data_IF_260667274005
#
_entry.id   IF_260667274005
#
_cell.length_a   1.000
_cell.length_b   1.000
_cell.length_c   1.000
_cell.angle_alpha   90.00
_cell.angle_beta   90.00
_cell.angle_gamma   90.00
#
_symmetry.space_group_name_H-M   'P 1'
#
loop_
_entity.id
_entity.type
_entity.pdbx_description
1 polymer ?
#
# COMPACT_ATOMS: atom_id res chain seq x y z
N UNK A 1 -18.04 61.75 2.02
CA UNK A 1 -18.49 62.08 0.71
C UNK A 1 -18.21 61.09 -0.34
N UNK A 2 -18.85 59.83 -0.85
CA UNK A 2 -20.29 59.44 -0.92
C UNK A 2 -20.94 60.57 -2.49
N UNK A 3 -21.20 59.79 -3.72
CA UNK A 3 -21.97 57.98 -3.10
C UNK A 3 -21.81 57.27 -4.63
N UNK A 4 -22.26 56.15 -3.94
CA UNK A 4 -22.73 54.83 -4.52
C UNK A 4 -23.91 55.50 -6.06
N UNK A 5 -23.85 54.40 -7.02
CA UNK A 5 -25.38 54.35 -8.17
C UNK A 5 -25.68 55.19 -9.01
N UNK A 6 -25.83 54.70 -10.69
CA UNK A 6 -27.63 54.31 -11.19
C UNK A 6 -27.80 53.54 -11.69
N UNK A 7 -28.73 52.95 -11.95
CA UNK A 7 -29.05 52.10 -12.95
C UNK A 7 -30.60 52.90 -13.52
N UNK A 8 -30.97 52.33 -14.90
CA UNK A 8 -31.18 51.35 -15.93
C UNK A 8 -31.55 51.77 -17.03
N UNK A 9 -31.67 51.75 -18.33
CA UNK A 9 -31.61 49.90 -18.88
C UNK A 9 -31.48 50.24 -21.00
N UNK A 10 -31.13 49.23 -21.28
CA UNK A 10 -30.96 48.72 -22.92
C UNK A 10 -31.20 47.64 -23.55
N UNK A 11 -32.56 47.59 -23.64
CA UNK A 11 -32.11 46.25 -24.70
C UNK A 11 -31.31 45.04 -25.77
N UNK A 12 -31.09 44.19 -26.27
CA UNK A 12 -30.36 43.64 -26.61
C UNK A 12 -30.41 42.02 -26.99
N UNK A 13 -31.59 41.13 -27.36
CA UNK A 13 -30.92 39.56 -27.54
C UNK A 13 -29.49 39.48 -28.24
N UNK A 14 -28.64 38.57 -27.37
CA UNK A 14 -29.22 36.99 -27.82
C UNK A 14 -28.56 36.61 -29.54
N UNK A 15 -27.66 35.52 -29.37
CA UNK A 15 -27.51 34.39 -30.33
C UNK A 15 -26.59 33.27 -30.24
N UNK A 16 -27.20 32.62 -29.34
CA UNK A 16 -26.12 31.40 -29.01
C UNK A 16 -26.77 30.38 -30.39
N UNK A 17 -25.14 29.33 -30.98
CA UNK A 17 -25.30 28.63 -32.03
C UNK A 17 -25.75 27.61 -31.31
N UNK A 18 -26.50 26.71 -31.53
CA UNK A 18 -27.49 25.55 -30.95
C UNK A 18 -27.59 24.67 -32.49
N UNK A 19 -26.99 23.54 -33.01
CA UNK A 19 -26.74 23.14 -33.75
C UNK A 19 -28.01 22.27 -33.90
N UNK A 20 -28.85 22.24 -34.96
CA UNK A 20 -30.17 21.28 -35.40
C UNK A 20 -30.06 20.65 -36.73
N UNK A 21 -29.79 18.93 -36.42
CA UNK A 21 -29.80 18.70 -38.12
C UNK A 21 -31.21 18.25 -38.51
N UNK A 22 -31.10 18.56 -39.69
CA UNK A 22 -32.72 18.19 -40.40
C UNK A 22 -32.48 17.12 -41.38
N UNK A 23 -33.92 16.09 -41.42
CA UNK A 23 -33.66 15.80 -41.63
C UNK A 23 -34.72 16.30 -42.88
N UNK A 24 -33.83 15.60 -44.36
CA UNK A 24 -34.31 16.50 -45.98
C UNK A 24 -35.14 14.75 -46.22
N UNK A 25 -36.58 14.84 -46.31
CA UNK A 25 -36.81 13.43 -46.79
C UNK A 25 -37.68 14.19 -48.46
N UNK A 26 -36.76 13.52 -49.27
CA UNK A 26 -37.21 13.65 -50.95
C UNK A 26 -37.80 12.93 -51.79
N UNK A 27 -38.56 13.11 -52.76
CA UNK A 27 -39.84 12.51 -53.44
C UNK A 27 -39.35 11.24 -54.11
N UNK A 28 -39.97 10.29 -54.55
CA UNK A 28 -39.44 10.01 -55.99
C UNK A 28 -39.89 10.35 -57.20
N UNK A 29 -39.05 10.20 -58.33
CA UNK A 29 -39.59 10.41 -59.63
C UNK A 29 -38.64 9.48 -60.83
N UNK A 30 -39.53 8.29 -61.13
CA UNK A 30 -39.10 7.93 -62.47
C UNK A 30 -37.30 7.82 -63.05
N UNK A 31 -36.79 6.85 -63.75
CA UNK A 31 -37.01 6.07 -64.68
C UNK A 31 -35.25 6.91 -65.51
N UNK A 32 -34.30 6.58 -65.39
CA UNK A 32 -33.04 6.02 -66.09
C UNK A 32 -32.26 4.75 -65.79
N UNK A 33 -32.22 3.82 -66.67
CA UNK A 33 -31.80 2.41 -67.01
C UNK A 33 -29.65 2.65 -67.02
N UNK A 34 -29.37 2.71 -65.94
CA UNK A 34 -27.76 2.30 -66.32
C UNK A 34 -27.16 1.40 -65.81
N UNK A 35 -26.12 0.68 -66.86
CA UNK A 35 -25.50 -0.80 -66.59
C UNK A 35 -24.95 -0.91 -65.02
N UNK A 36 -25.47 -1.47 -64.24
CA UNK A 36 -23.77 -2.24 -63.00
C UNK A 36 -22.91 -3.03 -63.63
N UNK A 37 -21.70 -2.04 -63.51
CA UNK A 37 -20.43 -3.22 -63.65
C UNK A 37 -20.31 -2.74 -61.94
N UNK A 38 -20.09 -4.36 -61.43
CA UNK A 38 -19.65 -4.45 -60.00
C UNK A 38 -17.74 -4.26 -60.11
N UNK A 39 -17.71 -2.87 -59.56
CA UNK A 39 -16.20 -2.76 -59.40
C UNK A 39 -15.86 -3.67 -58.21
N UNK A 40 -15.23 -4.96 -58.15
CA UNK A 40 -14.53 -5.18 -56.81
C UNK A 40 -13.62 -4.98 -56.26
N UNK A 41 -13.97 -3.48 -55.64
CA UNK A 41 -13.07 -3.27 -54.97
C UNK A 41 -12.32 -3.99 -53.84
N UNK A 42 -11.24 -4.97 -53.69
CA UNK A 42 -10.57 -5.45 -53.01
C UNK A 42 -9.92 -4.87 -51.99
N UNK A 43 -11.01 -4.45 -50.84
CA UNK A 43 -10.42 -4.39 -49.52
C UNK A 43 -9.23 -5.08 -48.82
N UNK A 44 -8.31 -4.79 -49.37
CA UNK A 44 -6.94 -5.84 -48.38
C UNK A 44 -7.17 -5.67 -46.88
N UNK A 45 -7.32 -6.36 -46.96
CA UNK A 45 -7.82 -5.75 -45.09
C UNK A 45 -6.28 -6.32 -44.63
N UNK A 46 -5.55 -5.01 -44.15
CA UNK A 46 -5.19 -4.90 -43.53
C UNK A 46 -5.12 -5.98 -42.11
N UNK A 47 -4.78 -7.56 -41.74
CA UNK A 47 -4.63 -8.01 -40.46
C UNK A 47 -3.50 -7.07 -39.54
N UNK A 48 -3.97 -6.14 -38.77
CA UNK A 48 -3.58 -5.74 -37.45
C UNK A 48 -3.53 -6.92 -36.82
N UNK A 49 -2.56 -7.68 -36.83
CA UNK A 49 -1.54 -8.58 -35.72
C UNK A 49 -1.98 -7.51 -34.90
N UNK A 50 -2.77 -7.36 -33.94
CA UNK A 50 -2.85 -7.40 -32.11
C UNK A 50 -1.66 -7.83 -31.66
N UNK A 51 -0.70 -7.03 -31.73
CA UNK A 51 0.33 -7.80 -30.31
C UNK A 51 -0.31 -7.94 -29.42
N UNK A 52 -0.96 -9.14 -28.84
CA UNK A 52 -2.02 -9.00 -27.86
C UNK A 52 -0.78 -9.20 -26.79
N UNK A 53 -1.14 -7.63 -25.88
CA UNK A 53 -0.67 -7.27 -24.66
C UNK A 53 -0.68 -8.39 -24.03
N UNK A 54 0.78 -8.91 -23.78
CA UNK A 54 0.76 -10.23 -22.77
C UNK A 54 1.39 -9.46 -20.98
N UNK A 55 0.27 -9.25 -20.04
CA UNK A 55 -0.04 -8.84 -19.14
C UNK A 55 0.79 -9.72 -18.29
N UNK A 56 1.07 -9.34 -17.03
CA UNK A 56 2.15 -10.24 -16.13
C UNK A 56 1.28 -11.58 -15.91
N UNK A 57 1.85 -12.40 -16.49
CA UNK A 57 0.90 -13.81 -15.31
C UNK A 57 1.14 -14.33 -14.11
N UNK A 58 0.08 -14.94 -13.81
CA UNK A 58 -0.13 -15.67 -12.82
C UNK A 58 -0.43 -16.61 -13.11
N UNK A 59 0.71 -18.01 -12.60
CA UNK A 59 0.81 -19.61 -12.78
C UNK A 59 0.71 -19.88 -11.08
N UNK A 60 0.25 -21.28 -11.26
CA UNK A 60 0.20 -22.19 -9.75
C UNK A 60 1.57 -22.57 -10.20
N UNK A 61 1.88 -22.45 -8.56
CA UNK A 61 3.63 -23.42 -9.08
C UNK A 61 3.83 -24.37 -7.29
N UNK A 62 2.57 -24.48 -6.68
CA UNK A 62 2.54 -25.33 -5.98
C UNK A 62 1.30 -24.96 -4.96
N UNK A 63 1.48 -25.83 -3.41
CA UNK A 63 0.85 -25.39 -2.36
C UNK A 63 1.24 -24.76 -1.56
N UNK A 64 0.46 -23.90 -0.37
CA UNK A 64 1.01 -22.82 0.58
C UNK A 64 2.16 -23.40 1.02
N UNK A 65 2.70 -22.33 1.64
CA UNK A 65 4.02 -22.86 2.41
C UNK A 65 3.50 -22.60 3.42
N UNK A 66 4.21 -23.24 4.63
CA UNK A 66 4.23 -23.54 6.16
C UNK A 66 3.90 -21.68 7.21
N UNK A 67 2.98 -21.64 7.62
CA UNK A 67 3.09 -19.54 7.64
C UNK A 67 4.40 -19.58 8.41
N UNK A 68 5.17 -18.59 8.50
CA UNK A 68 6.01 -18.14 9.21
C UNK A 68 6.16 -18.19 10.99
N UNK A 69 6.79 -18.74 11.51
CA UNK A 69 7.26 -19.16 12.68
C UNK A 69 7.34 -18.20 13.58
N UNK A 70 6.13 -17.21 14.27
CA UNK A 70 6.86 -16.02 15.03
C UNK A 70 8.67 -15.95 15.19
N UNK A 71 9.74 -15.23 15.38
CA UNK A 71 10.84 -15.11 15.67
C UNK A 71 10.59 -14.20 17.23
N UNK A 72 11.17 -14.87 18.06
CA UNK A 72 11.20 -14.60 19.77
C UNK A 72 12.13 -14.35 20.27
N UNK A 73 12.46 -13.02 20.94
CA UNK A 73 14.08 -12.49 21.08
C UNK A 73 14.44 -13.52 22.41
N UNK A 74 15.55 -13.75 22.17
CA UNK A 74 16.46 -14.43 23.50
C UNK A 74 16.81 -13.44 24.48
N UNK A 75 15.90 -13.54 25.85
CA UNK A 75 15.74 -12.72 27.02
C UNK A 75 16.48 -13.29 28.09
N UNK A 76 17.16 -13.13 29.01
CA UNK A 76 17.55 -13.62 30.19
C UNK A 76 16.20 -13.52 31.12
N UNK A 77 16.22 -14.37 32.59
CA UNK A 77 14.76 -13.71 33.36
C UNK A 77 15.43 -12.30 33.79
N UNK A 78 15.90 -12.31 33.81
CA UNK A 78 15.99 -10.30 34.38
C UNK A 78 15.87 -9.44 33.79
N UNK A 79 16.38 -9.46 32.05
CA UNK A 79 15.76 -8.74 30.96
C UNK A 79 14.53 -9.15 30.97
N UNK A 80 13.82 -10.10 31.05
CA UNK A 80 12.36 -10.36 30.74
C UNK A 80 11.53 -9.42 32.03
N UNK A 81 12.29 -9.60 33.40
CA UNK A 81 11.65 -9.28 34.41
C UNK A 81 11.26 -7.24 33.99
N UNK A 82 12.77 -6.86 33.68
CA UNK A 82 12.15 -5.31 33.44
C UNK A 82 11.85 -4.75 32.25
N UNK A 83 11.78 -5.53 30.92
CA UNK A 83 11.29 -4.92 30.01
C UNK A 83 9.78 -5.78 29.49
N UNK A 84 8.99 -6.73 30.80
CA UNK A 84 8.08 -7.64 30.03
C UNK A 84 8.15 -8.30 29.24
N UNK A 85 7.34 -9.35 29.30
CA UNK A 85 7.43 -10.59 28.24
C UNK A 85 6.73 -9.77 26.75
N UNK A 86 7.82 -10.99 25.38
CA UNK A 86 7.38 -9.92 24.05
C UNK A 86 6.01 -10.73 24.18
N UNK A 87 5.58 -10.28 22.92
CA UNK A 87 3.82 -10.67 22.40
C UNK A 87 4.37 -12.23 21.66
N UNK A 88 3.52 -12.95 21.95
CA UNK A 88 3.11 -14.58 21.79
C UNK A 88 3.71 -15.13 20.73
N UNK A 89 3.51 -13.87 19.73
CA UNK A 89 3.19 -14.71 18.40
C UNK A 89 3.68 -13.19 17.41
N UNK A 90 4.31 -12.32 18.20
CA UNK A 90 5.04 -11.15 17.87
C UNK A 90 6.03 -11.51 16.65
N UNK A 91 6.77 -10.77 15.85
CA UNK A 91 8.19 -11.37 15.57
C UNK A 91 9.43 -10.07 15.86
N UNK A 92 10.56 -10.52 16.26
CA UNK A 92 11.85 -9.47 16.11
C UNK A 92 12.09 -9.34 14.60
N UNK A 93 12.23 -7.98 14.48
CA UNK A 93 12.66 -7.84 12.93
C UNK A 93 14.54 -6.85 13.96
N UNK A 94 14.73 -7.42 13.34
CA UNK A 94 16.61 -7.13 13.15
C UNK A 94 17.34 -6.66 12.05
N UNK A 95 18.12 -5.38 12.26
CA UNK A 95 19.08 -4.71 11.60
C UNK A 95 20.67 -5.06 11.38
N UNK A 96 21.63 -5.22 10.32
CA UNK A 96 22.59 -5.61 10.36
C UNK A 96 23.92 -4.21 10.92
N UNK A 97 22.90 -3.28 10.67
CA UNK A 97 23.57 -1.61 11.15
C UNK A 97 22.40 -1.00 11.96
N UNK A 98 23.06 0.30 12.39
CA UNK A 98 22.05 1.09 12.84
C UNK A 98 22.09 1.31 14.52
N UNK A 99 22.13 1.99 15.25
CA UNK A 99 22.05 2.18 16.56
C UNK A 99 20.87 1.37 17.35
N UNK A 100 19.48 1.13 16.91
CA UNK A 100 18.56 0.30 16.83
C UNK A 100 19.10 -1.32 16.15
N UNK A 101 19.50 -2.55 16.75
CA UNK A 101 19.81 -3.79 16.25
C UNK A 101 18.55 -4.75 16.26
N UNK A 102 17.87 -4.54 16.78
CA UNK A 102 16.77 -5.42 17.45
C UNK A 102 15.33 -4.52 17.42
N UNK A 103 14.33 -5.15 17.47
CA UNK A 103 13.26 -4.47 17.84
C UNK A 103 12.03 -5.69 18.00
N UNK A 104 11.22 -5.61 18.72
CA UNK A 104 10.21 -6.80 19.14
C UNK A 104 8.65 -5.88 20.14
N UNK A 105 7.74 -6.16 19.92
CA UNK A 105 6.72 -5.65 20.47
C UNK A 105 6.78 -6.78 22.08
N UNK A 106 5.95 -6.28 23.30
CA UNK A 106 6.06 -6.48 24.40
C UNK A 106 4.82 -6.12 25.59
N UNK A 107 4.73 -7.03 26.71
CA UNK A 107 3.61 -6.75 27.31
C UNK A 107 2.53 -6.37 27.04
N UNK A 108 1.93 -7.94 26.72
CA UNK A 108 0.88 -8.30 26.03
C UNK A 108 -0.31 -8.09 27.02
N UNK A 109 -1.38 -7.33 26.58
CA UNK A 109 -2.67 -6.90 27.38
C UNK A 109 -3.50 -6.83 26.13
N UNK A 110 -5.05 -6.68 26.91
CA UNK A 110 -6.29 -6.92 26.34
C UNK A 110 -6.84 -5.74 26.63
N UNK A 111 -6.07 -4.73 26.60
CA UNK A 111 -7.47 -3.28 26.77
C UNK A 111 -7.77 -2.69 25.69
N UNK A 112 -7.79 -3.28 24.75
CA UNK A 112 -7.79 -2.98 23.23
C UNK A 112 -8.65 -4.55 22.62
N UNK A 113 -9.86 -4.57 22.55
CA UNK A 113 -10.84 -5.87 21.91
C UNK A 113 -10.69 -5.72 20.57
N UNK A 114 -9.95 -5.42 19.46
CA UNK A 114 -10.47 -5.04 18.03
C UNK A 114 -10.50 -6.38 17.88
N UNK A 115 -9.23 -7.04 17.43
CA UNK A 115 -9.64 -8.29 17.13
C UNK A 115 -8.60 -8.73 15.81
N UNK A 116 -7.84 -7.34 15.35
CA UNK A 116 -7.97 -7.55 13.66
C UNK A 116 -6.98 -8.26 13.08
N UNK A 117 -6.20 -8.74 13.86
CA UNK A 117 -4.93 -9.67 13.70
C UNK A 117 -5.47 -10.99 13.86
N UNK A 118 -6.38 -11.07 14.39
CA UNK A 118 -6.64 -12.80 14.68
C UNK A 118 -6.96 -13.18 16.20
N UNK A 119 -6.06 -12.67 17.09
CA UNK A 119 -6.91 -12.29 18.85
C UNK A 119 -7.19 -11.28 19.00
N UNK A 120 -7.40 -11.08 20.17
CA UNK A 120 -7.92 -9.62 21.17
C UNK A 120 -6.30 -9.09 22.26
N UNK A 121 -5.39 -9.79 21.91
CA UNK A 121 -3.72 -9.89 22.74
C UNK A 121 -3.17 -8.50 21.61
N UNK A 122 -3.25 -7.71 21.83
CA UNK A 122 -1.97 -6.21 21.43
C UNK A 122 -1.01 -6.00 22.63
N UNK A 123 0.09 -5.26 22.19
CA UNK A 123 0.97 -5.25 22.86
C UNK A 123 1.28 -3.24 23.38
N UNK A 124 1.16 -3.67 24.91
CA UNK A 124 1.58 -1.94 25.53
C UNK A 124 2.79 -1.50 25.56
N UNK A 125 3.94 -2.32 24.89
CA UNK A 125 4.97 -1.40 24.95
C UNK A 125 5.88 -2.30 23.33
N UNK A 126 7.19 -1.46 23.20
CA UNK A 126 7.86 -1.35 22.50
C UNK A 126 9.54 -2.19 23.28
N UNK A 127 9.93 -2.94 22.89
CA UNK A 127 11.54 -2.90 23.49
C UNK A 127 12.31 -2.82 22.45
N UNK A 128 13.47 -2.43 22.60
CA UNK A 128 14.82 -2.69 21.07
C UNK A 128 15.83 -3.15 21.86
N UNK A 129 16.86 -3.57 21.05
CA UNK A 129 18.12 -3.66 21.37
C UNK A 129 18.87 -3.04 20.65
N UNK A 130 19.59 -2.32 21.94
CA UNK A 130 20.79 -1.50 21.12
C UNK A 130 21.97 -2.17 20.25
N UNK A 131 23.05 -1.28 19.88
CA UNK A 131 24.21 -1.89 19.41
C UNK A 131 25.13 -1.84 20.00
N UNK A 132 25.40 -1.57 21.49
CA UNK A 132 25.93 -1.94 22.26
C UNK A 132 25.05 -2.88 23.31
N UNK A 133 24.32 -3.81 23.13
CA UNK A 133 23.17 -5.18 23.69
C UNK A 133 22.17 -4.39 24.60
N UNK A 134 22.22 -3.14 25.22
CA UNK A 134 21.55 -2.36 26.26
C UNK A 134 19.90 -2.77 25.71
N UNK A 135 19.05 -3.04 26.68
CA UNK A 135 17.53 -2.99 26.33
C UNK A 135 17.34 -1.62 26.68
N UNK A 136 16.21 -1.27 25.87
CA UNK A 136 15.39 -0.56 26.53
C UNK A 136 13.82 -0.11 25.93
N UNK A 137 12.86 0.24 26.39
CA UNK A 137 11.58 0.16 26.11
C UNK A 137 10.51 1.24 26.03
N UNK A 138 9.69 1.24 25.43
CA UNK A 138 9.07 2.39 25.47
C UNK A 138 7.48 2.17 26.05
N UNK A 139 6.63 2.17 26.72
CA UNK A 139 5.69 1.68 26.89
C UNK A 139 4.64 2.76 26.97
N UNK A 140 3.39 2.50 26.36
CA UNK A 140 2.27 3.16 25.99
C UNK A 140 1.23 3.55 26.90
N UNK A 141 0.88 4.76 27.18
CA UNK A 141 -0.24 4.71 28.13
C UNK A 141 -1.23 4.22 28.14
N UNK A 142 -2.26 3.90 29.20
CA UNK A 142 -3.17 3.17 29.06
C UNK A 142 -4.46 3.69 28.15
N UNK A 143 -4.77 4.62 27.16
CA UNK A 143 -5.06 5.62 26.54
C UNK A 143 -5.10 4.97 25.05
N UNK A 144 -3.86 3.85 24.37
CA UNK A 144 -3.54 3.39 23.58
C UNK A 144 -2.73 1.52 23.66
N UNK A 145 -2.67 1.24 22.49
CA UNK A 145 -2.15 0.01 22.22
C UNK A 145 -1.34 0.04 21.21
N UNK A 146 -0.14 -0.52 20.64
CA UNK A 146 0.84 -1.07 19.38
C UNK A 146 -0.39 -2.45 19.29
N UNK A 147 -1.35 -1.56 17.56
CA UNK A 147 -1.75 -2.91 17.19
C UNK A 147 -1.52 -3.35 15.95
N UNK A 148 0.00 -4.26 16.27
CA UNK A 148 0.83 -4.55 15.21
C UNK A 148 1.36 -5.47 15.57
N UNK A 149 2.22 -6.72 14.84
CA UNK A 149 3.05 -8.04 15.37
C UNK A 149 4.41 -7.73 15.17
N UNK A 150 4.74 -6.71 14.05
CA UNK A 150 5.75 -7.01 13.16
C UNK A 150 7.02 -5.19 13.24
N UNK A 151 7.49 -5.02 14.37
CA UNK A 151 8.00 -3.70 14.18
C UNK A 151 8.47 -3.51 12.76
N UNK A 152 8.59 -2.50 11.66
CA UNK A 152 9.59 -2.04 11.15
C UNK A 152 10.43 -0.91 11.17
N UNK A 153 11.91 -1.63 10.57
CA UNK A 153 13.06 -0.94 10.64
C UNK A 153 13.44 0.07 9.80
N UNK A 154 13.84 1.13 9.69
CA UNK A 154 14.84 1.76 8.74
C UNK A 154 15.24 3.62 8.92
N UNK A 155 16.39 3.57 8.38
CA UNK A 155 16.72 5.16 8.75
C UNK A 155 15.72 6.34 7.90
N UNK A 156 15.08 6.68 8.03
CA UNK A 156 13.92 7.12 7.32
C UNK A 156 14.43 8.83 7.20
N UNK A 157 15.28 9.42 7.74
CA UNK A 157 15.42 10.85 7.05
C UNK A 157 16.71 10.93 6.53
N UNK A 158 17.91 9.81 6.96
CA UNK A 158 18.92 9.67 6.55
C UNK A 158 20.24 10.07 7.39
N UNK A 159 19.66 10.11 8.57
CA UNK A 159 20.96 10.75 9.78
C UNK A 159 21.61 10.09 10.24
N UNK A 160 21.16 8.54 9.82
CA UNK A 160 22.52 7.65 10.45
C UNK A 160 21.60 6.57 11.24
N UNK A 161 21.32 7.24 12.41
CA UNK A 161 19.95 6.32 13.36
C UNK A 161 18.92 5.15 12.76
N UNK A 162 18.33 4.47 13.38
CA UNK A 162 17.05 3.73 13.19
C UNK A 162 16.05 4.10 13.90
N UNK A 163 14.85 4.29 13.14
CA UNK A 163 13.38 4.50 13.44
C UNK A 163 13.23 3.26 13.70
N UNK A 164 11.98 2.90 14.45
CA UNK A 164 10.56 2.18 14.42
C UNK A 164 9.58 2.51 14.02
N UNK A 165 8.86 2.32 13.13
CA UNK A 165 7.51 2.12 12.71
C UNK A 165 6.77 1.08 13.31
N UNK A 166 5.43 1.77 14.08
CA UNK A 166 4.41 0.67 14.46
C UNK A 166 3.02 1.60 14.10
N UNK A 167 2.10 0.57 14.39
CA UNK A 167 0.56 1.26 14.29
C UNK A 167 0.22 1.39 15.76
N UNK A 168 0.40 2.65 16.11
CA UNK A 168 -0.40 3.01 17.76
C UNK A 168 -1.92 3.31 17.44
N UNK A 169 -2.81 1.75 18.05
CA UNK A 169 -3.96 2.43 18.13
C UNK A 169 -4.72 2.80 19.51
N UNK A 170 -5.41 4.22 19.29
CA UNK A 170 -5.96 4.74 20.85
C UNK A 170 -7.61 4.13 21.08
N UNK A 171 -7.70 4.05 22.30
CA UNK A 171 -8.81 3.40 22.67
C UNK A 171 -10.03 3.69 21.74
N UNK A 172 -10.41 5.01 22.22
CA UNK A 172 -11.06 5.96 21.45
C UNK A 172 -11.07 7.08 20.03
N UNK A 173 -9.84 6.77 19.59
CA UNK A 173 -9.04 7.71 18.32
C UNK A 173 -9.17 7.25 17.22
N UNK A 174 -8.82 5.60 17.65
CA UNK A 174 -8.00 5.06 16.17
C UNK A 174 -6.95 4.64 16.10
N UNK A 175 -6.55 4.28 14.80
CA UNK A 175 -5.26 4.11 14.67
C UNK A 175 -4.39 5.37 14.26
N UNK A 176 -2.97 5.62 14.42
CA UNK A 176 -1.86 6.12 13.99
C UNK A 176 -0.52 5.29 13.89
N UNK A 177 0.09 5.70 12.74
CA UNK A 177 1.45 5.65 12.27
C UNK A 177 2.54 6.40 13.46
N UNK A 178 3.64 5.63 14.31
CA UNK A 178 3.81 5.91 15.11
C UNK A 178 5.57 5.66 14.62
N UNK A 179 6.14 6.90 14.39
CA UNK A 179 7.96 6.59 14.57
C UNK A 179 8.47 7.14 15.91
N UNK A 180 9.17 6.04 16.37
CA UNK A 180 9.78 5.78 17.71
C UNK A 180 11.19 5.97 17.10
N UNK A 181 12.37 6.68 18.23
CA UNK A 181 13.87 6.25 17.98
C UNK A 181 14.49 7.15 19.30
N UNK A 182 15.74 6.89 19.22
CA UNK A 182 16.99 7.21 20.28
C UNK A 182 16.95 8.13 20.25
N UNK A 183 16.34 9.17 21.18
CA UNK A 183 17.01 11.05 21.49
C UNK A 183 17.55 10.84 22.99
N UNK A 184 18.75 11.06 22.58
CA UNK A 184 19.95 11.17 23.98
C UNK A 184 20.07 9.93 24.94
N UNK A 185 20.04 9.01 24.04
CA UNK A 185 19.73 7.40 24.65
C UNK A 185 18.22 6.92 25.09
N UNK A 186 17.81 7.47 24.95
CA UNK A 186 16.46 6.82 25.73
C UNK A 186 15.20 6.92 24.10
N UNK A 187 14.33 5.97 23.87
CA UNK A 187 13.50 5.56 23.02
C UNK A 187 12.31 6.38 23.27
N UNK A 188 11.97 7.44 22.41
CA UNK A 188 10.82 7.75 22.14
C UNK A 188 9.97 8.23 21.05
N UNK A 189 8.75 8.59 21.07
CA UNK A 189 7.67 9.06 19.74
C UNK A 189 8.65 10.30 19.32
N UNK A 190 8.99 10.25 17.99
CA UNK A 190 9.53 11.08 17.50
C UNK A 190 8.66 11.73 16.80
N UNK A 191 7.58 11.12 15.84
CA UNK A 191 6.84 11.77 15.09
C UNK A 191 5.02 10.48 14.83
N UNK A 192 4.31 10.84 14.79
CA UNK A 192 3.10 10.29 14.18
C UNK A 192 1.65 11.17 13.35
N UNK A 193 1.38 10.27 12.87
CA UNK A 193 -0.25 10.31 12.06
C UNK A 193 -1.10 10.94 12.49
N UNK A 194 -1.67 12.16 12.20
CA UNK A 194 -3.38 12.21 12.97
C UNK A 194 -3.69 10.57 13.21
N UNK A 195 -4.41 10.61 14.54
CA UNK A 195 -5.48 9.43 14.84
C UNK A 195 -6.43 9.71 13.87
N UNK A 196 -6.99 8.21 13.38
CA UNK A 196 -7.83 8.16 12.10
C UNK A 196 -9.38 8.26 12.37
N UNK A 197 -9.42 8.75 13.56
CA UNK A 197 -11.27 8.87 14.04
C UNK A 197 -11.84 8.30 15.41
N UNK A 198 -12.06 7.04 15.10
CA UNK A 198 -13.11 6.65 16.01
C UNK A 198 -11.98 4.81 16.35
N UNK A 199 -12.44 4.62 17.58
CA UNK A 199 -12.47 3.02 17.88
C UNK A 199 -11.96 2.12 17.16
N UNK A 200 -11.20 1.39 16.67
CA UNK A 200 -11.25 -0.05 15.74
C UNK A 200 -11.05 0.73 14.20
N UNK A 201 -10.67 1.61 14.11
CA UNK A 201 -10.38 2.12 13.05
C UNK A 201 -8.74 1.81 12.71
N UNK A 202 -8.20 1.04 11.93
CA UNK A 202 -7.45 0.78 11.82
C UNK A 202 -6.26 0.69 10.76
N UNK A 203 -4.96 1.02 10.49
CA UNK A 203 -4.13 0.93 9.56
C UNK A 203 -3.19 0.16 9.20
N UNK A 204 -3.01 -0.46 8.22
CA UNK A 204 -1.08 -1.25 7.66
C UNK A 204 -0.38 -0.80 7.00
N UNK A 205 0.71 -0.79 7.44
CA UNK A 205 1.82 -0.36 6.62
C UNK A 205 2.26 -1.47 6.18
N UNK A 206 2.67 -1.83 4.74
CA UNK A 206 3.02 -2.53 3.97
C UNK A 206 4.34 -2.11 3.09
N UNK A 207 4.43 -1.12 3.22
CA UNK A 207 6.04 -0.22 2.30
C UNK A 207 6.78 0.36 3.30
N UNK A 208 7.58 -0.24 2.98
CA UNK A 208 9.61 0.76 3.93
C UNK A 208 10.48 0.73 2.54
N UNK A 209 10.85 1.85 1.95
CA UNK A 209 11.39 1.70 0.40
C UNK A 209 11.73 2.98 -0.16
N UNK A 210 13.04 3.13 -0.01
CA UNK A 210 13.31 4.54 -1.26
C UNK A 210 12.62 4.29 -2.51
N UNK A 211 11.22 5.12 -2.94
CA UNK A 211 10.43 4.73 -4.19
C UNK A 211 10.96 6.19 -5.53
N UNK A 212 11.88 6.84 -4.81
CA UNK A 212 12.66 8.10 -5.35
C UNK A 212 14.04 7.69 -6.08
N UNK A 213 14.36 7.43 -5.45
CA UNK A 213 15.63 7.32 -5.09
C UNK A 213 16.51 8.20 -4.46
N UNK A 214 15.99 8.86 -3.58
CA UNK A 214 16.73 9.88 -2.63
C UNK A 214 17.52 9.49 -1.57
N UNK A 215 17.41 8.13 -1.94
CA UNK A 215 18.09 7.96 0.01
C UNK A 215 17.20 7.95 0.97
N UNK A 216 15.77 8.46 0.86
CA UNK A 216 14.67 8.58 1.86
C UNK A 216 13.96 7.90 2.22
N UNK A 217 13.61 6.74 2.50
CA UNK A 217 12.27 5.83 3.31
C UNK A 217 10.69 6.04 2.65
N UNK A 218 10.14 6.20 2.44
CA UNK A 218 8.45 6.12 2.29
C UNK A 218 8.13 4.90 3.00
N UNK A 219 7.28 5.61 3.88
CA UNK A 219 6.40 4.45 4.57
C UNK A 219 5.41 4.59 3.53
N UNK A 220 5.03 3.42 2.89
CA UNK A 220 3.41 2.95 2.62
C UNK A 220 2.46 2.39 3.13
N UNK A 221 1.16 2.77 3.32
CA UNK A 221 0.38 2.16 3.95
C UNK A 221 -1.15 2.17 3.64
N UNK A 222 -1.98 1.36 4.07
CA UNK A 222 -3.49 1.28 3.79
C UNK A 222 -4.43 1.74 4.84
N UNK A 223 -4.94 3.06 4.92
CA UNK A 223 -5.98 3.16 5.63
C UNK A 223 -7.41 2.70 5.72
N UNK A 224 -7.65 2.23 6.58
CA UNK A 224 -9.45 1.02 6.86
C UNK A 224 -9.53 0.21 5.93
N UNK A 225 -8.06 -0.86 5.43
CA UNK A 225 -7.98 -1.96 4.82
C UNK A 225 -9.25 -2.54 4.14
N UNK A 226 -10.42 -2.12 5.60
CA UNK A 226 -11.80 -3.61 5.26
C UNK A 226 -12.91 -2.69 5.21
N UNK A 227 -12.46 -1.02 5.23
CA UNK A 227 -13.73 -0.47 4.84
C UNK A 227 -13.61 0.37 3.76
N UNK A 228 -12.87 1.67 4.02
CA UNK A 228 -12.22 2.55 2.85
C UNK A 228 -11.24 2.12 2.19
N UNK A 229 -10.56 1.41 2.11
CA UNK A 229 -9.31 1.31 1.46
C UNK A 229 -8.48 2.08 0.97
N UNK A 230 -7.83 3.34 1.50
CA UNK A 230 -6.61 4.54 1.03
C UNK A 230 -5.72 3.82 1.08
N UNK A 231 -5.33 3.78 0.10
CA UNK A 231 -3.16 3.78 -0.05
C UNK A 231 -2.81 5.42 0.17
N UNK A 232 -1.82 5.60 1.11
CA UNK A 232 -1.29 6.66 1.18
C UNK A 232 0.22 6.49 1.49
N UNK A 233 0.98 7.26 0.46
CA UNK A 233 2.56 7.40 0.91
C UNK A 233 3.02 8.30 1.60
N UNK A 234 3.70 8.17 2.97
CA UNK A 234 4.02 9.35 3.73
C UNK A 234 5.41 9.15 4.11
N UNK A 235 5.98 10.47 4.37
CA UNK A 235 7.96 10.58 4.49
C UNK A 235 8.19 11.00 5.35
N UNK A 236 8.85 10.74 6.45
CA UNK A 236 9.48 11.61 7.61
C UNK A 236 10.63 12.73 7.28
N UNK A 237 9.84 13.42 7.96
CA UNK A 237 11.29 14.48 7.52
C UNK A 237 10.97 16.15 8.40
N UNK A 238 12.49 16.20 8.80
CA UNK A 238 12.19 17.71 10.23
C UNK A 238 11.72 17.33 11.16
N UNK A 239 11.38 16.09 11.40
CA UNK A 239 10.74 15.39 12.86
C UNK A 239 9.03 15.32 12.52
N UNK A 240 8.59 15.34 11.80
CA UNK A 240 6.98 15.31 11.07
C UNK A 240 7.29 14.02 10.31
N UNK A 241 5.60 13.39 10.31
CA UNK A 241 5.25 13.07 9.04
C UNK A 241 4.24 13.46 8.10
N UNK A 242 4.44 13.50 6.85
CA UNK A 242 4.32 14.73 5.45
C UNK A 242 3.62 13.12 4.38
N UNK A 243 2.29 13.32 4.23
CA UNK A 243 1.55 12.97 3.14
C UNK A 243 2.37 13.15 1.82
N UNK A 244 2.77 12.36 0.76
CA UNK A 244 3.11 12.52 -0.03
C UNK A 244 1.92 12.53 -1.09
N UNK A 245 1.55 11.80 -1.14
CA UNK A 245 0.19 10.82 -1.59
C UNK A 245 -0.70 10.12 -1.01
N UNK A 246 -1.79 9.99 -1.81
CA UNK A 246 -3.10 9.04 -1.81
C UNK A 246 -3.76 8.57 -3.09
N UNK A 247 -4.44 7.80 -2.52
CA UNK A 247 -5.58 6.62 -3.99
C UNK A 247 -6.25 6.21 -3.02
N UNK A 248 -7.57 5.66 -3.37
CA UNK A 248 -8.36 4.90 -3.11
C UNK A 248 -9.01 3.97 -3.62
N UNK A 249 -9.32 2.68 -3.38
CA UNK A 249 -9.56 1.19 -3.69
C UNK A 249 -8.58 0.38 -3.60
N UNK A 250 -7.74 0.00 -2.75
CA UNK A 250 -7.14 -0.54 -2.26
C UNK A 250 -7.34 -1.28 -0.66
N UNK A 251 -6.90 -3.01 -0.52
CA UNK A 251 -6.56 -3.75 0.39
C UNK A 251 -5.55 -4.57 0.23
N UNK A 252 -4.69 -4.24 1.57
CA UNK A 252 -3.47 -5.05 1.63
C UNK A 252 -3.56 -5.93 3.11
N UNK A 253 -4.51 -5.78 3.56
CA UNK A 253 -4.86 -6.90 4.95
C UNK A 253 -6.18 -7.80 4.77
N UNK A 254 -6.24 -8.88 4.94
CA UNK A 254 -7.29 -9.40 5.33
C UNK A 254 -7.81 -9.78 6.72
N UNK A 255 -8.94 -9.26 7.19
CA UNK A 255 -9.40 -9.39 8.62
C UNK A 255 -9.07 -10.61 9.38
N UNK A 256 -8.55 -10.47 10.69
CA UNK A 256 -8.17 -11.83 11.53
C UNK A 256 -6.70 -12.68 10.79
N UNK A 257 -6.67 -11.84 9.68
CA UNK A 257 -4.99 -12.26 9.42
C UNK A 257 -3.80 -11.64 10.38
N UNK A 258 -2.71 -12.72 10.36
CA UNK A 258 -1.05 -11.81 10.60
C UNK A 258 -0.26 -11.44 9.82
N UNK A 259 -0.85 -11.94 8.35
CA UNK A 259 -0.19 -11.25 7.39
C UNK A 259 -0.27 -9.67 6.87
N UNK A 260 1.33 -9.30 6.99
CA UNK A 260 1.00 -7.53 7.28
C UNK A 260 1.18 -7.24 5.80
N UNK A 261 2.21 -8.28 5.03
CA UNK A 261 2.75 -7.47 3.72
C UNK A 261 1.80 -8.28 2.62
N UNK A 262 0.63 -7.60 2.26
CA UNK A 262 -0.27 -7.69 0.76
C UNK A 262 0.23 -6.70 -0.21
N UNK A 263 1.34 -6.19 -0.34
CA UNK A 263 2.10 -5.43 -0.90
C UNK A 263 3.45 -5.86 -1.55
N UNK A 264 3.84 -5.39 -2.87
CA UNK A 264 5.27 -5.91 -3.36
C UNK A 264 6.12 -4.48 -3.72
N UNK A 265 6.79 -4.17 -3.69
CA UNK A 265 8.04 -3.31 -4.40
C UNK A 265 8.77 -3.88 -5.73
N UNK A 266 8.52 -3.36 -6.77
CA UNK A 266 8.97 -4.08 -7.98
C UNK A 266 9.91 -2.68 -8.62
N UNK A 267 11.04 -3.31 -9.32
CA UNK A 267 12.22 -2.27 -10.32
C UNK A 267 11.61 -2.46 -11.83
N UNK A 268 11.77 -1.22 -12.44
CA UNK A 268 11.92 -1.07 -14.24
C UNK A 268 12.96 0.41 -13.95
N UNK A 269 13.63 -0.48 -14.18
CA UNK A 269 14.96 0.66 -13.85
C UNK A 269 15.22 0.78 -12.90
N UNK A 270 15.46 2.37 -12.71
CA UNK A 270 15.19 3.26 -12.15
C UNK A 270 13.77 3.73 -11.26
N UNK A 271 13.01 3.77 -11.92
CA UNK A 271 11.84 3.48 -11.20
C UNK A 271 11.24 1.95 -10.56
N UNK A 272 10.38 2.68 -9.68
CA UNK A 272 9.59 1.65 -8.56
C UNK A 272 8.68 1.92 -8.46
N UNK A 273 7.80 0.49 -8.60
CA UNK A 273 6.66 0.12 -8.91
C UNK A 273 5.69 -0.79 -7.58
N UNK A 274 4.30 0.04 -7.31
CA UNK A 274 3.67 -0.48 -6.05
C UNK A 274 2.86 -1.92 -6.82
N UNK A 275 2.87 -3.04 -6.36
CA UNK A 275 1.91 -4.29 -6.65
C UNK A 275 0.96 -4.37 -5.38
N UNK A 276 -0.11 -4.24 -5.25
CA UNK A 276 -1.12 -4.31 -4.20
C UNK A 276 -2.55 -4.61 -4.59
N UNK A 277 -3.09 -5.04 -3.71
CA UNK A 277 -4.44 -5.40 -4.33
C UNK A 277 -5.37 -4.43 -4.12
N UNK A 278 -6.88 -4.55 -4.84
CA UNK A 278 -7.99 -3.76 -4.89
C UNK A 278 -8.79 -4.00 -3.83
N UNK A 279 -9.91 -3.07 -3.62
CA UNK A 279 -10.53 -3.12 -2.18
C UNK A 279 -11.52 -4.34 -1.98
N UNK A 280 -11.24 -5.12 -2.97
CA UNK A 280 -12.36 -6.51 -2.99
C UNK A 280 -11.59 -7.61 -3.01
N UNK A 281 -9.68 -7.50 -3.05
CA UNK A 281 -8.46 -8.50 -3.33
C UNK A 281 -9.05 -9.63 -4.53
N UNK A 282 -9.86 -8.64 -5.03
CA UNK A 282 -10.42 -9.52 -6.57
C UNK A 282 -9.33 -9.65 -7.74
N UNK A 283 -8.38 -8.68 -7.62
CA UNK A 283 -7.08 -8.21 -8.51
C UNK A 283 -6.12 -7.62 -7.98
N UNK A 284 -4.55 -7.57 -8.14
CA UNK A 284 -3.60 -7.24 -7.78
C UNK A 284 -3.22 -5.51 -9.03
N UNK A 285 -3.21 -4.74 -8.58
CA UNK A 285 -3.12 -3.75 -9.72
C UNK A 285 -1.34 -3.19 -9.24
N UNK A 286 -1.22 -3.06 -10.24
CA UNK A 286 0.89 -2.22 -10.64
C UNK A 286 0.26 -0.56 -10.70
N UNK A 287 0.81 -0.05 -9.94
CA UNK A 287 0.79 1.11 -9.52
C UNK A 287 2.21 2.04 -9.87
N UNK A 288 2.45 2.84 -10.69
CA UNK A 288 3.96 3.82 -10.77
C UNK A 288 4.18 4.64 -9.18
N UNK A 289 5.26 4.30 -8.67
CA UNK A 289 5.29 4.88 -7.53
C UNK A 289 4.99 5.99 -7.37
N UNK A 290 5.35 7.20 -8.60
CA UNK A 290 5.50 8.61 -8.56
C UNK A 290 4.24 9.45 -9.17
N UNK A 291 3.13 8.33 -9.12
CA UNK A 291 1.83 9.44 -9.30
C UNK A 291 0.75 8.21 -9.27
N UNK A 292 0.97 7.37 -8.19
CA UNK A 292 -0.49 6.00 -8.17
C UNK A 292 -1.14 5.87 -9.21
N UNK A 293 -0.43 5.74 -10.54
CA UNK A 293 -1.44 5.73 -11.62
C UNK A 293 -1.67 4.02 -11.86
N UNK A 294 -2.81 3.43 -12.33
CA UNK A 294 -2.89 2.40 -12.71
C UNK A 294 -1.85 1.89 -14.06
N UNK A 295 -0.88 0.94 -14.11
CA UNK A 295 -0.13 0.76 -15.26
C UNK A 295 -0.63 -0.70 -15.74
N UNK A 296 -1.82 -2.02 -14.83
CA UNK A 296 -2.25 -3.03 -15.20
C UNK A 296 -2.90 -3.49 -14.25
N UNK A 297 -3.53 -4.66 -14.22
CA UNK A 297 -4.31 -5.02 -13.57
C UNK A 297 -4.79 -6.58 -13.49
N UNK A 298 -4.27 -7.56 -12.90
CA UNK A 298 -3.98 -8.82 -12.71
C UNK A 298 -4.83 -9.51 -11.83
N UNK A 299 -6.09 -10.05 -12.42
CA UNK A 299 -7.08 -11.06 -12.05
C UNK A 299 -6.43 -12.52 -11.11
N UNK A 300 -7.04 -12.02 -9.56
CA UNK A 300 -6.73 -13.12 -8.44
C UNK A 300 -7.69 -13.99 -8.88
N UNK A 301 -7.49 -15.52 -8.89
CA UNK A 301 -8.59 -16.81 -8.69
C UNK A 301 -9.25 -16.56 -7.51
N UNK A 302 -8.20 -16.28 -6.43
CA UNK A 302 -8.55 -16.50 -5.00
C UNK A 302 -8.48 -15.61 -4.20
N UNK A 303 -8.50 -15.19 -3.36
CA UNK A 303 -7.89 -14.08 -2.09
C UNK A 303 -6.61 -14.02 -1.16
N UNK A 304 -5.98 -13.25 -1.38
CA UNK A 304 -4.42 -13.48 -0.59
C UNK A 304 -4.55 -13.72 0.85
N UNK A 305 -3.87 -14.72 1.43
CA UNK A 305 -3.52 -14.98 3.00
C UNK A 305 -2.64 -14.72 3.81
N UNK A 306 -0.87 -14.61 2.92
CA UNK A 306 -0.28 -14.67 3.70
C UNK A 306 0.93 -13.70 2.71
N UNK A 307 1.59 -13.07 3.49
CA UNK A 307 2.54 -11.58 2.85
C UNK A 307 3.48 -12.36 1.65
N UNK A 308 3.37 -11.04 0.25
CA UNK A 308 3.70 -11.01 -0.75
C UNK A 308 5.46 -11.31 -0.81
N UNK A 309 5.88 -12.11 -1.20
CA UNK A 309 7.77 -12.41 -1.58
C UNK A 309 7.97 -12.38 -2.77
N UNK A 310 8.91 -11.17 -2.86
CA UNK A 310 9.61 -10.38 -3.82
C UNK A 310 10.30 -11.60 -4.38
N UNK A 311 11.16 -12.25 -5.37
CA UNK A 311 12.33 -13.18 -5.25
C UNK A 311 12.66 -12.16 -6.56
N UNK A 312 14.07 -12.14 -6.34
CA UNK A 312 15.00 -11.47 -7.29
C UNK A 312 16.25 -12.55 -7.65
N UNK A 313 16.21 -12.85 -8.92
CA UNK A 313 16.47 -13.97 -9.64
C UNK A 313 18.06 -13.19 -9.77
N UNK A 314 19.28 -14.28 -10.07
CA UNK A 314 20.47 -13.36 -10.32
C UNK A 314 20.72 -13.00 -11.70
N UNK A 315 19.87 -12.87 -12.42
CA UNK A 315 19.80 -12.08 -13.91
C UNK A 315 19.08 -10.50 -13.55
N UNK A 316 18.88 -10.52 -12.05
CA UNK A 316 17.77 -9.33 -11.45
C UNK A 316 16.54 -8.97 -11.71
N UNK A 317 16.13 -10.32 -12.40
CA UNK A 317 14.57 -10.38 -12.96
C UNK A 317 13.98 -10.48 -11.61
N UNK A 318 12.75 -9.88 -11.69
CA UNK A 318 11.69 -10.46 -10.35
C UNK A 318 10.31 -11.26 -10.54
N UNK A 319 10.19 -11.82 -10.01
CA UNK A 319 8.67 -12.49 -9.54
C UNK A 319 8.49 -12.82 -8.06
N UNK A 320 7.19 -12.97 -8.14
CA UNK A 320 6.14 -12.44 -6.53
C UNK A 320 5.47 -13.65 -6.34
N UNK A 321 5.69 -14.49 -5.23
CA UNK A 321 5.44 -15.33 -4.67
C UNK A 321 3.69 -14.95 -3.78
N UNK A 322 2.60 -15.28 -4.50
CA UNK A 322 1.43 -14.94 -3.75
C UNK A 322 0.21 -15.98 -3.37
N UNK A 323 0.49 -16.29 -1.86
CA UNK A 323 -0.11 -17.98 -1.78
C UNK A 323 -1.58 -17.35 -1.40
N UNK A 324 -2.66 -18.14 -1.81
CA UNK A 324 -3.95 -17.54 -2.08
C UNK A 324 -5.05 -18.51 -1.19
N UNK A 325 -6.02 -18.07 -0.88
CA UNK A 325 -7.29 -18.68 0.08
C UNK A 325 -7.77 -20.26 -0.97
N UNK A 326 -7.39 -20.58 -2.16
CA UNK A 326 -7.83 -22.05 -2.71
C UNK A 326 -6.86 -22.91 -2.10
N UNK A 327 -5.28 -22.71 -1.64
CA UNK A 327 -4.78 -23.57 -1.11
C UNK A 327 -3.50 -23.16 -2.10
N UNK A 328 -3.28 -22.79 -3.25
CA UNK A 328 -2.34 -22.52 -4.21
C UNK A 328 -1.34 -21.66 -3.68
N UNK A 329 -0.68 -21.89 -4.06
CA UNK A 329 0.79 -20.86 -4.32
C UNK A 329 1.14 -20.51 -5.67
N UNK A 330 0.94 -19.53 -6.11
CA UNK A 330 0.90 -18.67 -7.37
C UNK A 330 2.14 -18.09 -8.14
N UNK A 331 3.07 -17.64 -8.78
CA UNK A 331 4.43 -16.69 -9.28
C UNK A 331 3.36 -15.78 -9.85
N UNK A 332 3.53 -14.32 -9.62
CA UNK A 332 3.56 -13.15 -10.81
C UNK A 332 4.79 -13.07 -11.76
N UNK A 333 4.74 -13.13 -12.75
CA UNK A 333 5.84 -12.97 -13.95
C UNK A 333 5.80 -11.80 -14.82
N UNK A 334 6.07 -11.31 -15.13
CA UNK A 334 6.66 -10.45 -16.41
C UNK A 334 7.18 -10.86 -17.04
N UNK A 335 7.11 -12.00 -18.21
CA UNK A 335 8.20 -12.50 -18.88
C UNK A 335 8.26 -11.65 -20.18
N UNK A 336 8.05 -10.09 -20.15
CA UNK A 336 8.29 -9.34 -21.52
C UNK A 336 9.00 -7.59 -20.68
N UNK A 337 9.32 -7.82 -19.62
CA UNK A 337 10.37 -6.57 -18.94
C UNK A 337 9.33 -5.52 -19.20
N UNK A 338 8.31 -5.30 -19.19
CA UNK A 338 7.53 -4.05 -19.61
C UNK A 338 7.42 -3.23 -18.79
N UNK A 339 6.41 -4.41 -17.26
CA UNK A 339 5.76 -3.88 -16.46
C UNK A 339 7.05 -4.56 -14.72
N UNK A 340 7.88 -4.88 -14.98
CA UNK A 340 8.74 -4.70 -13.51
C UNK A 340 10.27 -5.75 -14.60
N UNK A 341 11.67 -5.37 -14.42
CA UNK A 341 12.53 -6.27 -14.52
C UNK A 341 12.20 -7.97 -14.11
#
# INVERSE_FOLDING_TARGET
MACDTVIVPAHGMTLALQRQCQVVSMQLLSSFRLLFVPLLLSVSGFAFCAHAQTEPSLSPIGGLPSDPIPDQPILSPAETAEHGIPLHDGYVTTLPHGDIRQAWLSQPTKRYGHGILGDSIEAAALTVRLANRQLVSFVLPEDSVFEDIKPRLGDLDGDGKTEVILVRSYLMKGASVAVLGLKNGRLGLLAQTPAIGTANRWLNPSILSDLDNSGLLTIGLVRTPHIGGQLQLWQYENGALKQLKQADGFSNHSIGSRALGLSAILNKGNMKRILIPDATQSRLILLESDTLTPLTSIALPARPVQDFVVNRLANGHQNISIALNDGTLYRLEDTTGRYFD
#
